data_IF_765810264278
#
_entry.id   IF_765810264278
#
_cell.length_a   1.000
_cell.length_b   1.000
_cell.length_c   1.000
_cell.angle_alpha   90.00
_cell.angle_beta   90.00
_cell.angle_gamma   90.00
#
_symmetry.space_group_name_H-M   'P 1'
#
loop_
_entity.id
_entity.type
_entity.pdbx_description
1 polymer ?
#
# COMPACT_ATOMS: atom_id res chain seq x y z
N UNK A 1 -3.69 -25.26 30.59
CA UNK A 1 -3.11 -26.11 30.04
C UNK A 1 -1.95 -25.98 29.32
N UNK A 2 -1.20 -27.47 29.82
CA UNK A 2 0.76 -27.33 29.51
C UNK A 2 0.56 -26.94 27.76
N UNK A 3 1.94 -26.80 27.57
CA UNK A 3 1.67 -26.14 25.56
C UNK A 3 2.03 -27.64 25.12
N UNK A 4 1.59 -27.88 24.14
CA UNK A 4 1.85 -28.86 22.97
C UNK A 4 3.24 -28.81 22.56
N UNK A 5 3.79 -27.60 22.54
CA UNK A 5 5.19 -27.55 21.98
C UNK A 5 5.88 -26.85 22.34
N UNK A 6 7.01 -26.99 22.34
CA UNK A 6 8.52 -25.90 23.11
C UNK A 6 8.70 -25.43 21.67
N UNK A 7 9.17 -24.20 21.57
CA UNK A 7 9.40 -23.32 20.72
C UNK A 7 10.86 -22.43 20.95
N UNK A 8 12.13 -23.16 20.69
CA UNK A 8 13.39 -22.40 20.39
C UNK A 8 14.15 -21.76 19.02
N UNK A 9 14.54 -20.60 19.46
CA UNK A 9 14.46 -19.70 20.12
C UNK A 9 12.83 -19.18 20.24
N UNK A 10 12.81 -18.34 21.80
CA UNK A 10 11.79 -18.09 22.10
C UNK A 10 11.56 -16.44 21.08
N UNK A 11 12.45 -16.07 20.43
CA UNK A 11 12.88 -15.06 20.04
C UNK A 11 13.22 -14.90 18.09
N UNK A 12 12.72 -14.58 17.29
CA UNK A 12 13.42 -14.57 15.70
C UNK A 12 14.19 -13.40 15.90
N UNK A 13 15.51 -13.80 15.28
CA UNK A 13 16.84 -12.45 15.05
C UNK A 13 17.17 -12.52 13.92
N UNK A 14 17.48 -11.62 13.11
CA UNK A 14 18.00 -11.17 12.22
C UNK A 14 19.09 -10.16 12.25
N UNK A 15 19.95 -10.32 11.44
CA UNK A 15 21.36 -9.42 11.44
C UNK A 15 20.31 -8.11 10.71
N UNK A 16 20.48 -7.06 10.58
CA UNK A 16 20.19 -6.04 9.67
C UNK A 16 20.89 -5.70 8.67
N UNK A 17 21.04 -6.28 7.52
CA UNK A 17 21.44 -6.21 6.15
C UNK A 17 20.29 -6.02 5.11
N UNK A 18 20.22 -4.38 4.42
CA UNK A 18 19.90 -3.99 3.39
C UNK A 18 19.97 -5.09 1.76
N UNK A 19 19.02 -5.27 0.97
CA UNK A 19 19.51 -5.83 -0.38
C UNK A 19 19.93 -7.51 -0.65
N UNK A 20 19.93 -8.38 1.14
CA UNK A 20 20.42 -9.06 1.12
C UNK A 20 19.34 -10.24 1.48
N UNK A 21 19.03 -11.60 1.22
CA UNK A 21 18.13 -12.43 2.15
C UNK A 21 19.34 -13.26 2.99
N UNK A 22 18.37 -13.30 3.91
CA UNK A 22 18.74 -13.44 5.64
C UNK A 22 17.90 -14.76 6.26
N UNK A 23 18.24 -16.02 7.07
CA UNK A 23 17.73 -17.18 7.34
C UNK A 23 18.19 -17.54 8.59
N UNK A 24 16.97 -18.17 8.97
CA UNK A 24 17.17 -18.25 10.51
C UNK A 24 16.40 -19.70 11.15
N UNK A 25 16.72 -20.47 11.69
CA UNK A 25 15.79 -21.85 12.03
C UNK A 25 15.09 -21.65 14.08
N UNK A 26 13.83 -22.14 13.73
CA UNK A 26 13.02 -22.28 15.14
C UNK A 26 12.83 -23.98 14.89
N UNK A 27 13.27 -24.52 16.21
CA UNK A 27 13.37 -25.84 16.22
C UNK A 27 11.70 -25.84 17.10
N UNK A 28 10.64 -26.57 16.92
CA UNK A 28 9.51 -27.28 17.52
C UNK A 28 9.82 -28.14 17.93
N UNK A 29 9.53 -28.38 19.26
CA UNK A 29 9.86 -29.74 19.89
C UNK A 29 8.37 -30.51 20.34
N UNK A 30 7.74 -31.35 20.38
CA UNK A 30 6.42 -31.84 20.82
C UNK A 30 6.65 -31.95 21.93
N UNK A 31 6.23 -31.35 23.12
CA UNK A 31 5.87 -31.85 24.72
C UNK A 31 5.01 -32.07 24.80
N UNK A 32 3.95 -32.67 24.60
CA UNK A 32 2.67 -33.32 24.81
C UNK A 32 2.63 -34.17 25.83
N UNK A 33 2.09 -34.19 26.99
CA UNK A 33 2.00 -35.32 27.96
C UNK A 33 1.71 -36.25 27.61
N UNK A 34 0.30 -36.32 26.72
CA UNK A 34 -0.53 -37.43 26.32
C UNK A 34 0.36 -38.45 25.21
N UNK A 35 1.51 -37.99 24.80
CA UNK A 35 2.21 -38.51 23.86
C UNK A 35 1.77 -38.72 22.30
N UNK A 36 0.69 -37.88 21.92
CA UNK A 36 -0.16 -37.61 21.02
C UNK A 36 0.54 -36.52 19.88
N UNK A 37 0.62 -37.40 18.31
CA UNK A 37 0.67 -36.14 17.63
C UNK A 37 0.66 -34.88 17.93
N UNK A 38 1.46 -33.82 16.99
CA UNK A 38 0.92 -32.69 17.12
C UNK A 38 1.07 -32.15 16.05
N UNK A 39 -0.10 -31.30 15.28
CA UNK A 39 -0.08 -30.95 13.67
C UNK A 39 -0.22 -28.92 14.10
N UNK A 40 0.84 -28.41 13.42
CA UNK A 40 1.09 -27.00 13.27
C UNK A 40 0.95 -26.20 12.37
N UNK A 41 0.67 -24.93 12.65
CA UNK A 41 0.63 -24.13 11.32
C UNK A 41 1.15 -23.04 11.43
N UNK A 42 1.96 -21.99 11.50
CA UNK A 42 2.71 -20.70 11.20
C UNK A 42 1.84 -19.37 10.24
N UNK A 43 1.83 -18.35 11.10
CA UNK A 43 1.57 -17.17 10.40
C UNK A 43 2.48 -16.16 11.05
N UNK A 44 2.72 -15.07 10.06
CA UNK A 44 3.47 -13.90 9.86
C UNK A 44 2.45 -13.12 9.72
N UNK A 45 2.56 -11.65 10.48
CA UNK A 45 2.68 -10.46 10.51
C UNK A 45 2.73 -9.85 8.85
N UNK A 46 4.14 -10.07 8.06
CA UNK A 46 4.47 -9.95 6.88
C UNK A 46 5.21 -10.93 5.89
N UNK A 47 3.68 -11.58 5.59
CA UNK A 47 4.06 -12.59 4.77
C UNK A 47 4.94 -12.42 3.19
N UNK A 48 5.02 -10.89 3.16
CA UNK A 48 5.62 -10.52 2.04
C UNK A 48 7.41 -10.42 2.14
N UNK A 49 7.38 -10.66 3.40
CA UNK A 49 8.74 -10.34 4.04
C UNK A 49 9.36 -11.62 4.30
N UNK A 50 8.63 -12.16 4.85
CA UNK A 50 9.36 -13.86 5.19
C UNK A 50 8.91 -15.21 4.27
N UNK A 51 9.74 -15.99 3.95
CA UNK A 51 9.58 -16.89 3.55
C UNK A 51 9.50 -18.61 4.46
N UNK A 52 8.45 -19.09 4.99
CA UNK A 52 8.27 -19.95 5.64
C UNK A 52 8.81 -21.67 5.63
N UNK A 53 9.88 -22.60 6.00
CA UNK A 53 9.73 -24.16 5.46
C UNK A 53 10.06 -24.62 6.51
N UNK A 54 9.21 -25.49 6.94
CA UNK A 54 8.10 -26.21 6.48
C UNK A 54 6.84 -24.74 6.74
N UNK A 55 5.79 -24.34 6.42
CA UNK A 55 4.64 -22.97 7.06
C UNK A 55 3.82 -23.91 7.84
N UNK A 56 3.43 -25.32 7.75
CA UNK A 56 2.50 -26.31 8.60
C UNK A 56 2.99 -27.77 8.25
N UNK A 57 2.57 -28.45 9.55
CA UNK A 57 3.16 -29.86 9.36
C UNK A 57 3.21 -30.86 10.77
N UNK A 58 3.41 -31.67 10.96
CA UNK A 58 3.17 -32.68 12.37
C UNK A 58 4.16 -32.98 13.04
N UNK A 59 4.83 -33.09 14.12
CA UNK A 59 5.31 -33.16 15.01
C UNK A 59 4.75 -34.36 15.90
N UNK A 60 6.01 -35.38 15.55
CA UNK A 60 5.46 -36.70 16.16
C UNK A 60 5.84 -36.77 17.77
N UNK A 61 5.45 -37.21 19.14
CA UNK A 61 5.48 -37.76 19.86
C UNK A 61 6.93 -37.53 20.58
N UNK A 62 7.41 -36.42 21.40
CA UNK A 62 8.78 -36.40 21.62
C UNK A 62 9.96 -36.33 20.35
N UNK A 63 9.50 -35.73 18.89
CA UNK A 63 10.39 -35.27 17.94
C UNK A 63 10.21 -33.57 17.83
N UNK A 64 11.49 -33.57 17.49
CA UNK A 64 11.80 -32.22 16.98
C UNK A 64 11.85 -31.79 15.60
N UNK A 65 11.24 -31.01 14.90
CA UNK A 65 11.23 -30.21 13.77
C UNK A 65 12.00 -28.96 13.36
N UNK A 66 12.49 -28.48 12.59
CA UNK A 66 13.54 -27.06 12.12
C UNK A 66 12.35 -26.89 11.04
N UNK A 67 11.82 -25.60 11.58
CA UNK A 67 11.78 -24.59 10.43
C UNK A 67 12.09 -23.27 10.06
N UNK A 68 12.63 -22.90 9.14
CA UNK A 68 13.52 -22.26 8.24
C UNK A 68 12.56 -20.93 8.23
N UNK A 69 12.92 -19.96 8.60
CA UNK A 69 12.68 -18.46 8.28
C UNK A 69 13.43 -18.22 7.85
N UNK A 70 13.01 -17.46 6.22
CA UNK A 70 13.84 -16.55 5.19
C UNK A 70 13.71 -15.05 5.15
N UNK A 71 14.07 -14.45 5.59
CA UNK A 71 13.53 -12.64 5.39
C UNK A 71 14.25 -12.60 3.78
N UNK A 72 12.95 -11.78 3.26
CA UNK A 72 13.43 -11.52 1.95
C UNK A 72 14.21 -10.55 1.82
N UNK A 73 14.83 -9.86 0.29
CA UNK A 73 15.52 -8.45 0.57
C UNK A 73 14.47 -7.06 0.64
N UNK A 74 15.21 -6.69 1.96
CA UNK A 74 14.79 -5.78 2.37
C UNK A 74 15.08 -4.01 1.48
N UNK A 75 14.13 -3.00 1.33
CA UNK A 75 14.82 -2.21 0.89
C UNK A 75 14.84 -0.64 1.40
N UNK A 76 14.46 -1.00 2.79
CA UNK A 76 14.70 0.25 4.01
C UNK A 76 14.85 -0.95 5.31
N UNK A 77 15.26 0.04 6.15
CA UNK A 77 15.92 -0.38 7.06
C UNK A 77 14.69 -1.19 8.18
N UNK A 78 15.42 -2.83 8.12
CA UNK A 78 14.48 -4.09 8.61
C UNK A 78 14.05 -3.54 9.75
N UNK A 79 14.86 -2.39 10.53
CA UNK A 79 14.55 -2.71 12.37
C UNK A 79 13.63 -1.88 12.74
N UNK A 80 12.79 -0.95 11.97
CA UNK A 80 11.74 -0.42 12.24
C UNK A 80 10.31 -1.33 11.94
N UNK A 81 10.49 -2.68 11.57
CA UNK A 81 9.31 -3.52 11.54
C UNK A 81 9.03 -4.33 12.65
N UNK A 82 8.19 -4.23 13.19
CA UNK A 82 7.28 -5.08 14.34
C UNK A 82 7.12 -6.22 14.11
N UNK A 83 8.07 -6.74 13.23
CA UNK A 83 7.17 -8.37 13.04
C UNK A 83 6.88 -9.38 13.82
N UNK A 84 5.74 -10.38 13.63
CA UNK A 84 5.65 -11.07 14.55
C UNK A 84 5.20 -12.45 13.70
N UNK A 85 5.54 -13.47 14.67
CA UNK A 85 5.14 -14.41 13.80
C UNK A 85 4.42 -15.51 15.15
N UNK A 86 3.56 -16.17 14.39
CA UNK A 86 1.91 -16.81 15.72
C UNK A 86 2.68 -18.40 14.76
N UNK A 87 2.65 -19.48 16.04
CA UNK A 87 2.44 -21.02 15.84
C UNK A 87 1.43 -20.98 16.21
N UNK A 88 0.12 -21.48 16.02
CA UNK A 88 -0.48 -22.38 16.22
C UNK A 88 -0.53 -23.75 16.65
N UNK A 89 -1.15 -24.74 17.53
CA UNK A 89 -0.66 -26.23 17.50
C UNK A 89 -2.01 -27.29 18.18
N UNK A 90 -2.43 -28.01 17.77
CA UNK A 90 -3.20 -28.77 18.19
C UNK A 90 -2.71 -30.05 18.03
N UNK A 91 -3.39 -31.18 18.86
CA UNK A 91 -3.42 -32.40 19.09
C UNK A 91 -4.11 -33.45 17.88
N UNK A 92 -3.23 -34.10 16.67
CA UNK A 92 -3.43 -34.38 16.12
C UNK A 92 -4.06 -36.49 15.83
N UNK A 93 -4.94 -36.56 15.99
CA UNK A 93 -5.73 -38.17 16.07
C UNK A 93 -4.90 -38.75 14.39
N UNK A 94 -4.86 -38.09 13.39
CA UNK A 94 -4.43 -39.24 12.88
C UNK A 94 -3.07 -39.03 12.19
N UNK A 95 -1.97 -38.48 12.76
CA UNK A 95 -0.86 -38.65 12.75
C UNK A 95 -0.17 -37.34 11.34
N UNK A 96 -0.92 -36.84 10.56
CA UNK A 96 -1.11 -36.33 9.43
C UNK A 96 -1.32 -34.28 9.53
N UNK A 97 -0.57 -33.78 8.78
CA UNK A 97 -1.23 -32.51 8.63
C UNK A 97 -2.42 -32.48 8.85
N UNK A 98 -2.85 -31.46 9.54
CA UNK A 98 -4.40 -30.97 9.36
C UNK A 98 -4.50 -30.32 7.90
N UNK A 99 -5.64 -30.47 7.35
CA UNK A 99 -5.94 -29.43 5.45
C UNK A 99 -6.89 -27.90 6.82
N UNK A 100 -6.97 -27.24 5.43
CA UNK A 100 -7.50 -25.77 5.77
C UNK A 100 -8.89 -25.83 6.65
N UNK A 101 -9.41 -26.56 6.16
CA UNK A 101 -10.94 -27.03 6.40
C UNK A 101 -10.68 -27.79 7.96
N UNK A 102 -9.92 -28.72 7.99
CA UNK A 102 -9.97 -29.76 9.56
C UNK A 102 -9.47 -28.24 10.67
N UNK A 103 -9.00 -27.09 10.05
CA UNK A 103 -8.32 -26.57 11.11
C UNK A 103 -9.42 -25.15 11.44
N UNK A 104 -10.26 -25.42 10.53
CA UNK A 104 -11.73 -24.79 11.07
C UNK A 104 -12.74 -25.03 12.18
N UNK A 105 -12.33 -26.84 11.58
CA UNK A 105 -13.47 -27.48 12.75
C UNK A 105 -12.70 -27.61 14.26
N UNK A 106 -11.46 -27.66 14.59
CA UNK A 106 -11.16 -27.96 15.66
C UNK A 106 -11.73 -27.02 16.93
N UNK A 107 -11.96 -26.63 18.00
CA UNK A 107 -12.41 -25.97 18.53
C UNK A 107 -11.16 -25.06 19.09
N UNK A 108 -11.44 -23.49 19.27
CA UNK A 108 -10.68 -22.43 19.92
C UNK A 108 -10.15 -23.13 20.89
N UNK A 109 -10.50 -23.84 22.02
CA UNK A 109 -10.27 -24.05 23.04
C UNK A 109 -8.99 -25.44 23.11
N UNK A 110 -9.02 -25.91 21.67
CA UNK A 110 -8.25 -27.23 21.55
C UNK A 110 -6.99 -26.50 20.73
N UNK A 111 -7.19 -25.48 20.28
CA UNK A 111 -5.68 -24.62 20.02
C UNK A 111 -4.58 -24.09 20.34
N UNK A 112 -3.28 -24.17 20.74
CA UNK A 112 -2.77 -23.65 21.59
C UNK A 112 -1.60 -22.46 20.54
N UNK A 113 -1.37 -21.54 21.08
CA UNK A 113 -1.14 -20.45 20.30
C UNK A 113 0.42 -20.23 20.98
N UNK A 114 1.49 -20.00 20.23
CA UNK A 114 2.79 -19.10 20.57
C UNK A 114 3.20 -17.71 19.47
N UNK A 115 2.90 -16.96 20.32
CA UNK A 115 4.03 -15.72 19.49
C UNK A 115 5.37 -15.49 19.95
N UNK A 116 5.81 -14.88 18.96
CA UNK A 116 6.85 -14.52 18.76
C UNK A 116 7.77 -13.23 18.10
N UNK A 117 8.34 -12.62 18.62
CA UNK A 117 8.75 -11.33 17.82
C UNK A 117 10.21 -11.25 16.80
N UNK A 118 10.18 -10.28 15.94
CA UNK A 118 11.64 -10.30 15.38
C UNK A 118 12.22 -9.74 15.88
N UNK A 119 13.30 -9.40 15.71
CA UNK A 119 14.58 -8.71 16.38
C UNK A 119 15.79 -8.19 15.28
N UNK A 120 15.66 -7.30 15.10
CA UNK A 120 16.80 -6.91 14.60
C UNK A 120 18.33 -6.21 14.96
N UNK A 121 19.11 -7.26 14.50
CA UNK A 121 20.64 -6.51 15.47
C UNK A 121 21.12 -5.99 14.31
N UNK A 122 22.04 -5.28 14.69
CA UNK A 122 23.08 -4.65 13.54
C UNK A 122 23.94 -5.51 13.37
N UNK A 123 24.41 -5.90 12.20
CA UNK A 123 25.57 -6.72 11.67
C UNK A 123 26.65 -6.42 12.09
N UNK A 124 27.34 -7.62 12.91
CA UNK A 124 28.42 -7.38 13.49
C UNK A 124 29.35 -7.91 12.74
N UNK A 125 30.33 -6.46 12.31
CA UNK A 125 31.44 -6.87 11.66
C UNK A 125 32.27 -8.16 11.85
N UNK A 126 32.17 -9.22 11.12
CA UNK A 126 33.43 -9.84 10.60
C UNK A 126 33.16 -11.40 10.95
N UNK A 127 33.05 -12.07 9.49
CA UNK A 127 33.88 -13.46 9.20
C UNK A 127 33.22 -13.17 7.96
N UNK A 128 33.88 -12.70 6.85
CA UNK A 128 33.97 -13.72 5.86
C UNK A 128 34.72 -14.82 5.76
N UNK A 129 33.93 -16.39 5.49
CA UNK A 129 34.70 -17.19 5.05
C UNK A 129 35.29 -17.16 3.74
N UNK A 130 36.78 -16.74 3.65
CA UNK A 130 37.37 -17.08 3.04
C UNK A 130 38.41 -17.38 3.24
N UNK A 131 38.79 -18.95 2.90
CA UNK A 131 39.57 -20.19 2.88
C UNK A 131 40.50 -19.88 1.78
N UNK A 132 41.69 -19.55 2.20
CA UNK A 132 42.75 -19.35 1.80
C UNK A 132 44.11 -19.24 2.06
N UNK A 133 45.05 -20.11 2.21
CA UNK A 133 46.43 -20.87 2.90
C UNK A 133 47.65 -19.46 2.82
N UNK A 134 47.74 -19.87 3.90
CA UNK A 134 49.39 -19.27 4.27
C UNK A 134 50.41 -18.82 3.12
N UNK A 135 51.18 -18.02 3.12
CA UNK A 135 52.85 -17.95 3.25
C UNK A 135 53.07 -16.47 3.12
N UNK A 136 53.31 -15.62 4.00
CA UNK A 136 54.85 -16.18 4.80
C UNK A 136 55.83 -14.77 4.22
N UNK A 137 56.19 -13.80 4.75
CA UNK A 137 57.19 -13.18 4.50
C UNK A 137 57.54 -11.87 4.75
N UNK A 138 58.98 -11.50 5.83
CA UNK A 138 59.00 -10.08 6.62
C UNK A 138 60.10 -9.32 5.55
N UNK A 139 60.00 -8.09 7.09
CA UNK A 139 61.23 -7.07 6.75
C UNK A 139 60.77 -6.07 6.14
N UNK A 140 61.32 -4.88 6.21
CA UNK A 140 62.31 -4.05 7.38
C UNK A 140 62.68 -2.99 6.83
N UNK A 141 62.42 -1.81 7.61
CA UNK A 141 63.97 -0.43 7.99
C UNK A 141 63.62 0.92 7.34
N UNK A 142 63.99 1.40 8.22
CA UNK A 142 63.99 2.72 7.94
C UNK A 142 64.26 4.34 7.12
N UNK A 143 63.58 5.31 7.74
CA UNK A 143 64.35 6.47 8.15
C UNK A 143 64.98 7.07 6.88
N UNK A 144 64.97 8.30 7.07
CA UNK A 144 64.74 9.57 7.65
C UNK A 144 65.10 10.82 7.04
N UNK A 145 64.57 11.80 7.46
CA UNK A 145 64.70 13.49 7.61
C UNK A 145 64.99 14.13 6.53
N UNK A 146 64.50 15.54 5.91
CA UNK A 146 64.74 16.43 6.10
C UNK A 146 63.56 17.54 5.78
N UNK A 147 63.73 18.93 5.97
CA UNK A 147 62.95 19.78 5.83
C UNK A 147 63.54 21.22 5.37
N UNK A 148 63.87 22.61 5.41
CA UNK A 148 62.35 23.23 4.27
C UNK A 148 62.30 23.90 3.87
N UNK A 149 62.01 24.86 2.15
CA UNK A 149 62.00 25.63 1.77
C UNK A 149 60.49 26.01 1.16
N UNK A 150 60.43 27.40 1.08
CA UNK A 150 59.05 27.90 0.97
C UNK A 150 58.35 28.14 -0.84
N UNK A 151 57.09 28.40 -0.80
CA UNK A 151 56.49 29.38 -1.66
C UNK A 151 55.54 28.77 -2.62
N UNK A 152 54.54 29.44 -3.10
CA UNK A 152 53.20 28.74 -3.19
C UNK A 152 52.43 28.13 -4.63
N UNK A 153 51.62 27.14 -4.51
CA UNK A 153 51.16 26.50 -5.70
C UNK A 153 50.11 25.36 -5.57
N UNK A 154 49.75 25.02 -3.98
CA UNK A 154 48.95 24.39 -3.89
C UNK A 154 47.15 24.49 -4.21
N UNK A 155 46.70 25.43 -4.24
CA UNK A 155 45.40 25.20 -4.07
C UNK A 155 44.74 25.09 -5.78
N UNK A 156 45.27 25.04 -6.78
CA UNK A 156 44.41 24.98 -8.61
C UNK A 156 44.78 22.96 -8.28
N UNK A 157 45.66 22.74 -7.71
CA UNK A 157 46.06 21.09 -7.91
C UNK A 157 44.90 20.44 -7.04
N UNK A 158 44.80 20.95 -5.71
CA UNK A 158 43.95 20.11 -4.90
C UNK A 158 42.40 19.85 -5.48
N UNK A 159 42.13 21.64 -6.47
CA UNK A 159 40.59 21.18 -6.84
C UNK A 159 40.55 20.20 -8.06
N UNK A 160 41.80 20.12 -8.99
CA UNK A 160 41.52 19.33 -9.57
C UNK A 160 41.58 17.73 -9.42
N UNK A 161 42.33 17.20 -8.53
CA UNK A 161 42.30 15.90 -8.01
C UNK A 161 40.95 15.90 -7.08
N UNK A 162 40.31 16.39 -6.95
CA UNK A 162 38.63 16.65 -6.44
C UNK A 162 37.97 16.08 -7.07
N UNK A 163 37.98 16.67 -7.98
CA UNK A 163 37.31 16.90 -9.34
C UNK A 163 37.30 15.66 -9.89
N UNK A 164 38.13 15.18 -10.25
CA UNK A 164 38.95 13.52 -10.71
C UNK A 164 38.18 12.53 -10.16
N UNK A 165 38.77 12.82 -8.75
CA UNK A 165 37.68 11.96 -7.87
C UNK A 165 36.83 11.76 -7.83
N UNK A 166 35.61 12.47 -8.06
CA UNK A 166 34.29 12.39 -8.17
C UNK A 166 34.36 12.22 -9.65
N UNK A 167 34.96 12.16 -10.59
CA UNK A 167 34.41 11.76 -11.87
C UNK A 167 34.84 10.49 -12.01
N UNK A 168 35.89 10.06 -11.64
CA UNK A 168 35.94 8.73 -11.35
C UNK A 168 34.52 7.57 -10.84
N UNK A 169 34.29 8.21 -9.69
CA UNK A 169 33.35 7.82 -9.02
C UNK A 169 32.15 7.73 -9.77
N UNK A 170 31.78 9.03 -10.05
CA UNK A 170 30.39 8.61 -11.03
C UNK A 170 30.65 7.81 -12.49
N UNK A 171 31.93 7.61 -12.71
CA UNK A 171 31.89 6.64 -14.22
C UNK A 171 31.70 5.18 -12.94
N UNK A 172 32.22 5.08 -12.05
CA UNK A 172 31.94 3.65 -11.55
C UNK A 172 30.90 3.29 -11.33
N UNK A 173 30.01 4.50 -10.85
CA UNK A 173 28.37 4.47 -10.63
C UNK A 173 27.64 3.92 -11.54
N UNK A 174 27.94 4.62 -13.13
CA UNK A 174 27.51 4.53 -14.21
C UNK A 174 27.53 3.25 -14.97
N UNK A 175 28.94 2.54 -14.74
CA UNK A 175 29.26 1.59 -15.15
C UNK A 175 28.35 0.41 -14.32
N UNK A 176 28.26 0.93 -13.03
CA UNK A 176 27.41 -0.40 -11.86
C UNK A 176 26.15 -0.82 -12.62
N UNK A 177 25.61 0.69 -12.60
CA UNK A 177 23.77 0.92 -12.93
C UNK A 177 23.47 0.42 -14.57
N UNK A 178 25.02 0.24 -15.79
CA UNK A 178 24.91 -0.36 -16.79
C UNK A 178 25.13 -1.87 -16.73
N UNK A 179 25.39 -2.67 -15.57
CA UNK A 179 25.65 -3.56 -15.26
C UNK A 179 24.62 -4.09 -14.90
N UNK A 180 23.63 -3.45 -14.10
CA UNK A 180 22.42 -4.00 -13.49
C UNK A 180 21.25 -3.77 -13.97
N UNK A 181 20.98 -3.01 -15.13
CA UNK A 181 20.72 -2.93 -16.49
C UNK A 181 20.63 -4.39 -17.24
N UNK A 182 21.75 -4.09 -17.66
CA UNK A 182 22.46 -5.40 -18.68
C UNK A 182 21.77 -6.65 -17.88
N UNK A 183 21.76 -7.09 -16.56
CA UNK A 183 21.09 -7.99 -15.51
C UNK A 183 19.64 -7.99 -15.72
N UNK A 184 19.43 -6.79 -15.47
CA UNK A 184 17.65 -6.89 -15.32
C UNK A 184 17.08 -7.08 -16.50
N UNK A 185 17.54 -6.63 -17.77
CA UNK A 185 17.17 -7.27 -19.39
C UNK A 185 17.52 -8.65 -19.25
N UNK A 186 18.09 -9.39 -19.47
CA UNK A 186 19.02 -10.90 -18.99
C UNK A 186 17.52 -11.74 -18.53
N UNK A 187 17.32 -10.95 -16.90
CA UNK A 187 16.18 -11.63 -16.12
C UNK A 187 15.08 -11.66 -16.61
N UNK A 188 14.82 -10.66 -17.48
CA UNK A 188 13.41 -10.03 -18.27
C UNK A 188 13.47 -11.11 -19.52
N UNK A 189 14.32 -11.47 -20.11
CA UNK A 189 13.96 -12.02 -21.45
C UNK A 189 14.23 -13.92 -20.80
N UNK A 190 14.83 -14.33 -19.80
CA UNK A 190 14.46 -14.97 -19.29
C UNK A 190 13.14 -15.52 -18.58
N UNK A 191 12.28 -15.01 -18.23
CA UNK A 191 11.22 -14.67 -17.58
C UNK A 191 9.92 -14.90 -18.65
N UNK A 192 10.51 -14.08 -20.09
CA UNK A 192 9.58 -14.12 -21.22
C UNK A 192 9.68 -15.58 -21.79
N UNK A 193 11.05 -16.44 -21.60
CA UNK A 193 11.06 -17.54 -22.12
C UNK A 193 10.25 -18.66 -21.80
N UNK A 194 10.23 -18.69 -20.32
CA UNK A 194 9.31 -19.08 -19.00
C UNK A 194 7.95 -19.01 -19.67
N UNK A 195 7.64 -18.04 -19.63
CA UNK A 195 6.00 -17.47 -19.67
C UNK A 195 5.72 -17.50 -21.35
N UNK A 196 6.03 -17.65 -22.52
CA UNK A 196 6.18 -17.11 -23.69
C UNK A 196 5.68 -18.48 -24.66
N UNK A 197 5.81 -19.48 -23.82
CA UNK A 197 4.82 -20.52 -24.50
C UNK A 197 3.84 -21.02 -24.52
N UNK A 198 2.23 -20.04 -24.68
CA UNK A 198 0.92 -20.76 -24.49
C UNK A 198 -0.11 -19.85 -26.13
N UNK A 199 0.04 -20.86 -27.07
CA UNK A 199 -0.67 -20.27 -28.24
C UNK A 199 -1.95 -19.69 -27.95
N UNK A 200 -1.86 -18.38 -28.96
CA UNK A 200 -3.54 -18.03 -28.98
C UNK A 200 -4.30 -18.75 -29.97
N UNK A 201 -5.12 -19.95 -29.46
CA UNK A 201 -6.25 -20.11 -30.14
C UNK A 201 -6.93 -21.20 -29.40
N UNK A 202 -7.99 -20.74 -28.94
CA UNK A 202 -9.54 -21.01 -28.83
C UNK A 202 -10.04 -20.35 -28.27
N UNK A 203 -11.14 -19.35 -29.08
CA UNK A 203 -12.63 -19.26 -28.75
C UNK A 203 -12.96 -20.45 -28.24
N UNK A 204 -14.69 -20.56 -27.81
CA UNK A 204 -15.86 -21.21 -27.81
C UNK A 204 -15.60 -21.67 -26.25
N UNK A 205 -16.59 -21.66 -25.26
CA UNK A 205 -17.83 -21.67 -24.62
C UNK A 205 -18.35 -20.28 -24.08
N UNK A 206 -19.23 -19.65 -25.03
CA UNK A 206 -20.79 -19.51 -24.39
C UNK A 206 -21.47 -20.39 -25.02
N UNK A 207 -22.37 -20.57 -23.90
CA UNK A 207 -23.47 -21.08 -23.77
C UNK A 207 -24.15 -21.92 -23.03
N UNK A 208 -25.39 -21.34 -22.59
CA UNK A 208 -26.49 -21.89 -21.86
C UNK A 208 -26.36 -22.32 -20.08
N UNK A 209 -26.88 -21.81 -20.00
CA UNK A 209 -28.46 -22.15 -18.92
C UNK A 209 -28.95 -21.27 -18.70
N UNK A 210 -30.46 -20.95 -19.70
CA UNK A 210 -31.67 -20.07 -19.32
C UNK A 210 -32.45 -20.36 -18.31
N UNK A 211 -32.99 -19.64 -17.04
CA UNK A 211 -34.16 -19.59 -16.46
C UNK A 211 -35.26 -20.97 -16.16
N UNK A 212 -35.08 -21.01 -15.16
CA UNK A 212 -35.89 -21.35 -14.12
C UNK A 212 -36.73 -20.41 -13.20
N UNK A 213 -37.48 -20.01 -13.28
CA UNK A 213 -37.79 -19.19 -11.97
C UNK A 213 -38.54 -19.63 -10.98
N UNK A 214 -37.48 -19.27 -9.89
CA UNK A 214 -38.59 -19.59 -8.06
C UNK A 214 -37.60 -18.05 -7.62
N UNK A 215 -38.46 -17.31 -7.04
CA UNK A 215 -38.61 -16.26 -5.77
C UNK A 215 -37.56 -16.95 -5.03
N UNK A 216 -36.11 -16.48 -4.77
CA UNK A 216 -35.36 -16.70 -3.66
C UNK A 216 -34.45 -15.70 -3.76
N UNK A 217 -34.67 -14.93 -2.57
CA UNK A 217 -33.81 -14.20 -1.78
C UNK A 217 -32.82 -13.24 -2.55
N UNK A 218 -32.73 -11.82 -2.44
CA UNK A 218 -31.65 -11.38 -3.02
C UNK A 218 -30.79 -11.16 -1.98
N UNK A 219 -29.84 -12.08 -1.94
CA UNK A 219 -28.88 -11.96 -0.79
C UNK A 219 -28.43 -11.18 -0.41
N UNK A 220 -28.67 -10.96 0.78
CA UNK A 220 -28.54 -9.74 1.44
C UNK A 220 -27.44 -9.78 1.97
N UNK A 221 -26.37 -8.41 1.67
CA UNK A 221 -25.25 -8.00 2.18
C UNK A 221 -25.05 -8.86 3.56
N UNK A 222 -24.38 -9.46 3.46
CA UNK A 222 -23.65 -10.04 4.80
C UNK A 222 -22.75 -8.99 5.78
N UNK A 223 -23.84 -7.59 6.42
CA UNK A 223 -23.16 -6.73 6.94
C UNK A 223 -22.50 -7.36 8.21
N UNK A 224 -21.12 -7.82 8.34
CA UNK A 224 -20.24 -8.46 9.18
C UNK A 224 -20.11 -6.98 10.15
N UNK A 225 -21.41 -6.44 10.99
CA UNK A 225 -21.09 -5.57 11.72
C UNK A 225 -20.15 -6.27 13.13
N UNK A 226 -19.01 -5.27 13.32
CA UNK A 226 -18.43 -5.17 14.34
C UNK A 226 -19.49 -5.52 15.73
N UNK A 227 -18.54 -5.91 17.05
CA UNK A 227 -19.50 -5.57 18.30
C UNK A 227 -19.74 -4.36 18.95
N UNK A 228 -19.61 -3.57 18.19
CA UNK A 228 -19.76 -2.11 18.63
C UNK A 228 -20.35 -1.02 16.71
N UNK A 229 -21.38 -2.12 15.98
CA UNK A 229 -22.21 -1.65 15.13
C UNK A 229 -20.96 -0.68 14.07
N UNK A 230 -20.05 -0.50 13.66
CA UNK A 230 -19.16 -0.22 12.52
C UNK A 230 -18.96 -0.84 11.39
N UNK A 231 -19.57 -0.25 10.35
CA UNK A 231 -19.59 -0.65 8.94
C UNK A 231 -17.89 -0.29 8.05
N UNK A 232 -17.03 -1.28 7.66
CA UNK A 232 -15.97 -1.14 7.22
C UNK A 232 -15.66 -0.28 6.35
N UNK A 233 -16.68 0.03 5.18
CA UNK A 233 -16.80 0.72 3.85
C UNK A 233 -18.65 1.43 3.87
N UNK A 234 -18.60 2.08 4.93
CA UNK A 234 -19.95 2.57 5.00
C UNK A 234 -20.76 3.33 4.04
N UNK A 235 -22.06 3.27 3.47
CA UNK A 235 -22.56 4.04 2.34
C UNK A 235 -22.99 5.06 3.01
N UNK A 236 -22.98 6.29 2.26
CA UNK A 236 -23.26 7.75 2.82
C UNK A 236 -24.66 7.95 2.99
N UNK A 237 -24.47 8.43 4.68
CA UNK A 237 -25.95 9.22 5.16
C UNK A 237 -26.75 9.93 5.04
N UNK A 238 -28.11 10.08 4.85
CA UNK A 238 -29.62 10.73 4.40
C UNK A 238 -28.54 12.10 3.64
N UNK A 239 -27.99 12.60 4.93
CA UNK A 239 -27.16 14.01 4.52
C UNK A 239 -26.19 14.00 4.04
N UNK A 240 -25.42 13.00 3.72
CA UNK A 240 -24.41 12.71 2.50
C UNK A 240 -24.54 12.52 1.15
N UNK A 241 -26.01 12.14 1.22
CA UNK A 241 -26.14 11.92 -0.52
C UNK A 241 -27.37 13.59 -0.54
N UNK A 242 -27.42 14.13 0.00
CA UNK A 242 -28.07 15.44 0.11
C UNK A 242 -26.70 16.69 -0.23
N UNK A 243 -25.58 16.42 0.60
CA UNK A 243 -24.56 17.01 0.05
C UNK A 243 -23.88 16.29 -0.67
N UNK A 244 -23.86 15.17 -1.89
CA UNK A 244 -23.35 15.17 -2.76
C UNK A 244 -24.25 15.46 -3.79
N UNK A 245 -25.65 15.51 -3.82
CA UNK A 245 -26.44 16.15 -4.88
C UNK A 245 -26.09 17.83 -5.17
N UNK A 246 -25.98 18.31 -3.76
CA UNK A 246 -25.54 20.02 -4.00
C UNK A 246 -24.71 20.18 -4.34
N UNK A 247 -23.27 19.63 -4.05
CA UNK A 247 -22.38 19.57 -5.04
C UNK A 247 -22.10 19.25 -6.88
N UNK A 248 -22.81 18.43 -6.66
CA UNK A 248 -23.50 17.69 -8.06
C UNK A 248 -23.90 18.80 -9.08
N UNK A 249 -24.66 19.77 -8.51
CA UNK A 249 -25.56 20.65 -8.71
C UNK A 249 -24.35 22.04 -9.16
N UNK A 250 -23.39 21.98 -8.20
CA UNK A 250 -22.66 23.30 -8.47
C UNK A 250 -21.38 23.15 -9.36
N UNK A 251 -20.78 22.12 -9.09
CA UNK A 251 -20.10 21.80 -10.40
C UNK A 251 -20.53 21.54 -11.70
N UNK A 252 -21.60 21.55 -11.89
CA UNK A 252 -22.21 21.35 -13.15
C UNK A 252 -22.78 22.85 -13.65
N UNK A 253 -23.18 23.62 -12.41
CA UNK A 253 -23.34 24.91 -12.73
C UNK A 253 -22.44 25.98 -13.41
N UNK A 254 -21.30 26.05 -12.43
CA UNK A 254 -20.08 26.51 -12.49
C UNK A 254 -19.41 25.90 -13.94
N UNK A 255 -19.92 24.28 -14.48
CA UNK A 255 -19.21 23.96 -16.05
C UNK A 255 -19.85 24.86 -16.83
N UNK A 256 -21.08 24.78 -16.73
CA UNK A 256 -22.20 25.37 -18.03
C UNK A 256 -21.65 27.47 -17.54
N UNK A 257 -21.42 27.90 -16.83
CA UNK A 257 -20.92 28.94 -17.26
C UNK A 257 -19.62 29.51 -17.36
N UNK A 258 -19.09 28.17 -17.73
CA UNK A 258 -17.51 27.94 -18.28
C UNK A 258 -16.46 28.21 -17.20
N UNK A 259 -16.53 28.84 -15.89
CA UNK A 259 -15.86 28.52 -14.97
C UNK A 259 -14.38 27.31 -15.08
N UNK A 260 -15.40 26.22 -15.50
CA UNK A 260 -13.80 24.78 -15.57
C UNK A 260 -14.36 24.29 -16.97
N UNK A 261 -14.01 23.93 -17.39
CA UNK A 261 -14.20 22.41 -18.67
C UNK A 261 -13.40 21.23 -17.92
N UNK A 262 -14.43 20.49 -17.06
CA UNK A 262 -14.05 19.31 -16.73
C UNK A 262 -13.65 18.29 -17.51
N UNK A 263 -12.82 17.80 -17.62
CA UNK A 263 -11.91 16.70 -18.63
C UNK A 263 -11.81 15.64 -17.90
N UNK A 264 -11.63 15.05 -17.18
CA UNK A 264 -11.34 14.07 -16.07
C UNK A 264 -12.72 14.32 -14.61
N UNK A 265 -12.91 12.77 -14.42
CA UNK A 265 -13.61 12.60 -13.16
C UNK A 265 -12.66 11.57 -12.55
N UNK A 266 -11.90 11.52 -11.49
CA UNK A 266 -11.57 10.31 -10.69
C UNK A 266 -11.86 9.88 -9.01
N UNK A 267 -12.19 8.86 -9.13
CA UNK A 267 -13.29 8.39 -7.82
C UNK A 267 -12.31 7.74 -7.25
N UNK A 268 -12.62 7.93 -5.98
CA UNK A 268 -11.78 6.63 -4.66
C UNK A 268 -12.56 5.05 -4.80
N UNK A 269 -11.98 4.33 -5.01
CA UNK A 269 -13.04 2.75 -5.07
C UNK A 269 -13.71 2.75 -3.83
N UNK A 270 -13.89 3.62 -2.75
CA UNK A 270 -14.68 3.23 -1.26
C UNK A 270 -16.16 3.82 -1.69
N UNK A 271 -17.09 3.09 -1.13
CA UNK A 271 -19.08 2.82 -1.25
C UNK A 271 -18.91 4.36 -1.15
N UNK A 272 -18.25 4.84 -0.19
CA UNK A 272 -18.46 6.48 -0.09
C UNK A 272 -18.65 7.58 -0.69
N UNK A 273 -17.36 7.23 -1.75
CA UNK A 273 -16.80 7.91 -2.80
C UNK A 273 -17.75 7.79 -3.98
N UNK A 274 -17.77 6.38 -4.31
CA UNK A 274 -19.09 6.48 -5.56
C UNK A 274 -19.71 6.58 -5.34
N UNK A 275 -20.69 7.23 -4.08
CA UNK A 275 -21.99 7.60 -3.88
C UNK A 275 -21.72 8.93 -4.06
N UNK A 276 -20.57 9.60 -3.73
CA UNK A 276 -20.39 10.86 -3.66
C UNK A 276 -20.45 11.04 -5.19
N UNK A 277 -19.54 10.03 -5.91
CA UNK A 277 -19.49 10.35 -7.32
C UNK A 277 -20.97 10.52 -8.28
N UNK A 278 -21.88 9.94 -7.83
CA UNK A 278 -23.12 8.84 -9.04
C UNK A 278 -23.48 10.80 -9.28
N UNK A 279 -24.25 11.17 -8.82
CA UNK A 279 -24.67 12.81 -8.98
C UNK A 279 -23.95 13.26 -9.64
N UNK A 280 -22.42 13.50 -9.69
CA UNK A 280 -21.78 14.18 -10.27
C UNK A 280 -21.66 13.67 -11.39
N UNK A 281 -21.70 12.71 -11.70
CA UNK A 281 -21.58 12.52 -13.14
C UNK A 281 -22.97 12.07 -13.69
N UNK A 282 -24.33 11.94 -13.19
CA UNK A 282 -25.49 12.15 -13.81
C UNK A 282 -25.62 13.27 -14.09
N UNK A 283 -24.97 14.48 -13.42
CA UNK A 283 -24.89 16.15 -13.78
C UNK A 283 -23.57 16.05 -14.68
N UNK A 284 -22.83 16.06 -15.09
CA UNK A 284 -21.67 16.45 -15.93
C UNK A 284 -21.57 15.43 -16.86
N UNK A 285 -22.35 14.12 -16.98
CA UNK A 285 -22.90 13.70 -18.43
C UNK A 285 -23.53 14.43 -19.54
N UNK A 286 -23.09 14.72 -20.81
CA UNK A 286 -22.27 13.97 -21.42
C UNK A 286 -20.89 14.11 -21.25
N UNK A 287 -19.98 15.55 -20.71
CA UNK A 287 -19.67 16.20 -20.85
C UNK A 287 -18.17 15.43 -20.72
N UNK A 288 -17.99 14.37 -19.48
CA UNK A 288 -16.98 13.75 -18.91
C UNK A 288 -17.22 12.04 -19.61
N UNK A 289 -18.41 11.66 -20.42
CA UNK A 289 -17.95 10.12 -21.22
C UNK A 289 -17.11 10.16 -21.68
N UNK A 290 -16.42 8.43 -21.37
CA UNK A 290 -15.50 7.72 -21.22
C UNK A 290 -14.32 8.24 -20.45
N UNK A 291 -14.24 9.63 -19.65
CA UNK A 291 -13.40 10.34 -19.04
C UNK A 291 -13.43 10.38 -17.37
N UNK A 292 -14.26 8.69 -16.99
CA UNK A 292 -13.89 8.80 -15.82
C UNK A 292 -13.36 7.54 -15.31
N UNK A 293 -12.16 7.64 -14.53
CA UNK A 293 -11.53 6.69 -13.96
C UNK A 293 -11.76 6.16 -12.28
N UNK A 294 -12.08 4.69 -12.14
CA UNK A 294 -11.96 4.36 -10.53
C UNK A 294 -10.41 4.04 -10.09
N UNK A 295 -9.60 5.03 -9.17
CA UNK A 295 -8.41 4.91 -9.47
C UNK A 295 -8.32 4.47 -7.48
N UNK A 296 -7.88 3.39 -7.71
CA UNK A 296 -7.84 2.63 -5.86
C UNK A 296 -6.69 2.71 -5.31
N UNK A 297 -5.89 3.63 -5.72
CA UNK A 297 -4.54 4.28 -4.95
C UNK A 297 -5.41 5.85 -4.28
N UNK A 298 -6.64 6.00 -4.64
CA UNK A 298 -7.40 7.09 -3.81
C UNK A 298 -8.37 6.77 -2.72
N UNK A 299 -7.55 5.44 -2.25
CA UNK A 299 -8.32 4.86 -1.01
C UNK A 299 -7.91 5.64 0.45
N UNK A 300 -8.67 5.93 1.35
CA UNK A 300 -8.50 6.53 2.48
C UNK A 300 -7.40 6.12 2.90
N UNK A 301 -6.57 6.70 4.34
CA UNK A 301 -5.55 6.07 4.99
C UNK A 301 -6.02 4.97 5.77
N UNK A 302 -5.30 3.93 5.62
CA UNK A 302 -5.75 2.69 6.55
C UNK A 302 -6.18 1.86 5.93
N UNK A 303 -6.78 1.86 4.89
CA UNK A 303 -7.63 1.07 3.60
C UNK A 303 -9.09 0.79 4.43
N UNK A 304 -9.39 -0.27 4.57
CA UNK A 304 -10.62 -1.32 4.77
C UNK A 304 -10.25 -2.09 6.09
N UNK A 305 -10.50 -1.88 7.00
CA UNK A 305 -10.81 -2.83 8.09
C UNK A 305 -11.87 -2.38 9.14
N UNK A 306 -12.17 -4.19 10.21
CA UNK A 306 -13.02 -4.50 10.89
C UNK A 306 -12.08 -4.08 12.18
N UNK A 307 -12.62 -2.97 13.11
CA UNK A 307 -12.33 -2.62 14.59
C UNK A 307 -12.57 -1.16 14.65
N UNK A 308 -12.15 -1.02 16.58
CA UNK A 308 -12.47 0.43 16.92
C UNK A 308 -10.81 1.20 16.11
N UNK A 309 -11.47 2.06 16.15
CA UNK A 309 -10.26 3.58 15.37
C UNK A 309 -9.04 3.44 16.29
N UNK A 310 -9.05 3.19 18.21
CA UNK A 310 -8.12 2.91 18.79
C UNK A 310 -7.34 1.61 18.93
N UNK A 311 -7.82 0.93 18.22
CA UNK A 311 -6.86 -0.71 18.37
C UNK A 311 -6.73 -1.14 17.12
N UNK A 312 -5.30 -0.22 16.69
CA UNK A 312 -5.11 -0.66 15.32
C UNK A 312 -4.42 -1.97 15.23
N UNK A 313 -4.40 -3.15 14.38
CA UNK A 313 -3.42 -4.22 14.14
C UNK A 313 -3.65 -5.69 15.11
N UNK A 314 -4.99 -5.26 15.74
CA UNK A 314 -4.66 -6.71 17.04
C UNK A 314 -6.36 -7.13 16.39
N UNK A 315 -6.64 -8.37 16.17
CA UNK A 315 -7.95 -9.22 15.46
C UNK A 315 -8.63 -8.92 14.60
N UNK A 316 -8.22 -8.16 13.02
CA UNK A 316 -9.25 -7.48 12.67
C UNK A 316 -9.35 -9.09 12.07
N UNK A 317 -10.63 -8.48 11.42
CA UNK A 317 -11.19 -9.55 10.37
C UNK A 317 -10.90 -9.26 8.66
N UNK A 318 -10.52 -9.88 8.03
CA UNK A 318 -10.17 -9.46 6.50
C UNK A 318 -11.41 -8.64 6.22
N UNK A 319 -11.04 -7.40 5.40
CA UNK A 319 -12.43 -6.46 4.68
C UNK A 319 -11.78 -7.01 3.25
N UNK A 320 -12.67 -7.30 2.35
CA UNK A 320 -12.69 -6.86 1.03
C UNK A 320 -12.81 -5.80 0.49
N UNK A 321 -12.49 -4.80 -0.37
CA UNK A 321 -12.94 -3.89 -1.14
C UNK A 321 -13.87 -4.17 -2.65
N UNK A 322 -14.27 -3.47 -2.76
CA UNK A 322 -15.44 -3.99 -4.30
C UNK A 322 -14.79 -4.06 -5.22
N UNK A 323 -14.91 -4.84 -6.20
CA UNK A 323 -14.04 -5.34 -7.57
C UNK A 323 -14.89 -4.56 -8.18
N UNK A 324 -13.84 -4.74 -9.57
CA UNK A 324 -14.19 -3.12 -11.01
C UNK A 324 -16.05 -3.53 -10.98
N UNK A 325 -15.99 -4.60 -11.38
CA UNK A 325 -18.04 -4.85 -11.46
C UNK A 325 -18.44 -3.83 -10.52
N UNK A 326 -18.44 -4.37 -9.47
CA UNK A 326 -19.56 -3.79 -8.03
C UNK A 326 -19.22 -2.42 -7.94
N UNK A 327 -17.67 -1.76 -8.18
CA UNK A 327 -17.28 -0.91 -7.69
C UNK A 327 -18.08 0.45 -9.01
N UNK A 328 -18.49 -0.13 -10.28
CA UNK A 328 -19.06 0.45 -11.42
C UNK A 328 -20.35 0.48 -11.49
N UNK A 329 -21.18 -0.88 -10.74
CA UNK A 329 -22.74 -1.30 -10.41
C UNK A 329 -22.85 0.18 -9.72
N UNK A 330 -22.01 0.45 -8.81
CA UNK A 330 -22.64 1.73 -7.12
C UNK A 330 -22.41 2.97 -8.18
N UNK A 331 -21.75 3.09 -9.29
CA UNK A 331 -21.89 4.53 -9.68
C UNK A 331 -23.25 4.79 -10.76
N UNK A 332 -23.87 3.80 -10.57
CA UNK A 332 -24.97 3.99 -12.25
C UNK A 332 -24.48 5.00 -13.50
N UNK A 333 -23.40 4.75 -13.56
CA UNK A 333 -22.58 5.47 -14.61
C UNK A 333 -23.65 5.53 -15.91
N UNK A 334 -24.74 4.99 -16.25
CA UNK A 334 -25.32 4.83 -17.46
C UNK A 334 -24.84 4.56 -18.94
N UNK A 335 -23.25 3.95 -18.74
CA UNK A 335 -22.70 3.19 -19.69
C UNK A 335 -21.99 2.62 -19.89
N UNK A 336 -21.16 1.42 -20.35
CA UNK A 336 -20.47 0.26 -20.21
C UNK A 336 -19.38 0.93 -19.17
N UNK A 337 -19.20 -0.33 -18.63
CA UNK A 337 -17.67 -0.66 -17.70
C UNK A 337 -16.70 -0.16 -18.60
N UNK A 338 -16.75 -0.57 -19.76
CA UNK A 338 -15.43 -0.17 -20.38
C UNK A 338 -15.70 1.26 -20.93
N UNK A 339 -16.35 2.21 -20.40
CA UNK A 339 -16.06 3.71 -20.38
C UNK A 339 -15.50 4.30 -18.72
N UNK A 340 -15.18 3.66 -18.37
CA UNK A 340 -14.67 3.84 -16.86
C UNK A 340 -13.31 2.96 -16.56
N UNK A 341 -12.36 4.11 -16.24
CA UNK A 341 -11.29 3.64 -16.51
C UNK A 341 -10.74 2.79 -15.17
N UNK A 342 -10.14 1.16 -14.49
CA UNK A 342 -9.66 0.97 -13.62
C UNK A 342 -8.06 1.05 -13.31
N UNK A 343 -7.71 1.70 -12.34
CA UNK A 343 -5.93 2.04 -12.19
C UNK A 343 -5.61 1.30 -10.60
N UNK A 344 -5.14 0.56 -10.85
CA UNK A 344 -5.54 -0.43 -9.33
C UNK A 344 -4.59 -1.77 -9.71
N UNK A 345 -5.20 -3.19 -9.24
CA UNK A 345 -4.27 -4.11 -8.60
C UNK A 345 -5.29 -5.01 -10.61
N UNK A 346 -3.69 -5.12 -10.72
CA UNK A 346 -3.91 -5.86 -12.07
C UNK A 346 -3.72 -7.27 -11.46
N UNK A 347 -3.81 -8.01 -10.67
CA UNK A 347 -3.77 -9.21 -10.25
C UNK A 347 -5.44 -9.69 -9.71
N UNK A 348 -6.24 -9.89 -10.83
CA UNK A 348 -7.41 -10.76 -10.53
C UNK A 348 -8.55 -9.43 -10.24
N UNK A 349 -9.08 -8.99 -11.16
CA UNK A 349 -10.22 -7.39 -10.79
C UNK A 349 -11.21 -8.44 -9.97
N UNK A 350 -11.44 -9.64 -9.42
CA UNK A 350 -12.18 -10.28 -8.69
C UNK A 350 -12.44 -10.54 -7.11
N UNK A 351 -10.92 -10.11 -6.88
CA UNK A 351 -10.70 -9.61 -5.83
C UNK A 351 -10.76 -8.94 -4.91
N UNK A 352 -11.48 -8.02 -5.60
CA UNK A 352 -11.47 -6.09 -5.04
C UNK A 352 -10.27 -5.74 -5.00
N UNK A 353 -10.78 -4.14 -4.70
CA UNK A 353 -9.66 -3.47 -4.82
C UNK A 353 -9.15 -3.28 -3.26
N UNK A 354 -9.24 -3.82 -3.01
CA UNK A 354 -8.60 -4.49 -1.46
C UNK A 354 -8.95 -5.49 -0.71
N UNK A 355 -7.78 -6.26 -0.52
CA UNK A 355 -7.50 -7.82 0.16
C UNK A 355 -7.47 -7.79 1.66
N UNK A 356 -7.14 -6.83 2.30
CA UNK A 356 -7.05 -6.88 3.57
C UNK A 356 -6.13 -6.44 4.57
N UNK A 357 -6.33 -5.64 5.75
CA UNK A 357 -5.02 -5.64 6.24
C UNK A 357 -5.24 -3.75 6.81
N UNK A 358 -4.40 -3.17 7.58
CA UNK A 358 -4.21 -2.06 7.80
C UNK A 358 -3.21 -1.54 7.37
N UNK A 359 -3.35 -0.42 5.98
CA UNK A 359 -2.00 0.23 5.60
C UNK A 359 -1.51 1.38 6.78
N UNK A 360 -0.67 0.71 6.69
CA UNK A 360 0.60 1.75 7.46
C UNK A 360 1.00 3.33 7.00
N UNK A 361 1.57 4.16 7.94
CA UNK A 361 1.22 5.61 7.49
C UNK A 361 2.60 5.67 6.50
N UNK A 362 3.73 5.02 6.54
CA UNK A 362 4.52 4.92 5.32
C UNK A 362 4.42 4.63 4.46
N UNK A 363 3.02 3.95 4.30
CA UNK A 363 3.00 2.84 3.08
C UNK A 363 1.73 4.10 2.08
N UNK A 364 1.11 4.79 3.40
CA UNK A 364 -0.19 5.64 2.52
C UNK A 364 0.82 6.43 1.72
N UNK A 365 2.15 7.30 2.80
CA UNK A 365 2.81 8.55 2.13
C UNK A 365 3.06 7.66 0.83
N UNK A 366 4.12 6.93 0.49
CA UNK A 366 4.24 6.14 -0.75
C UNK A 366 3.51 6.22 -1.73
N UNK A 367 2.26 6.01 -1.26
CA UNK A 367 0.96 5.70 -2.26
C UNK A 367 0.60 7.46 -2.43
N UNK A 368 0.73 8.52 -1.85
CA UNK A 368 0.56 9.55 -1.94
C UNK A 368 1.08 10.28 -2.95
N UNK A 369 2.29 9.74 -2.77
CA UNK A 369 3.50 10.74 -3.60
C UNK A 369 3.24 10.02 -5.15
N UNK A 370 3.19 8.90 -5.42
CA UNK A 370 2.46 7.76 -6.47
C UNK A 370 1.64 8.82 -6.75
N UNK A 371 0.04 9.21 -6.42
CA UNK A 371 -0.91 10.03 -6.62
C UNK A 371 -0.51 11.13 -7.28
N UNK A 372 -0.02 11.80 -6.54
CA UNK A 372 1.24 13.29 -6.66
C UNK A 372 1.22 13.08 -8.10
N UNK A 373 2.25 12.44 -8.38
CA UNK A 373 2.90 12.13 -9.94
C UNK A 373 1.65 12.00 -11.02
N UNK A 374 0.70 11.15 -10.53
CA UNK A 374 0.18 10.62 -11.92
C UNK A 374 -1.02 12.13 -11.72
N UNK A 375 -1.24 12.91 -10.41
CA UNK A 375 -2.36 14.26 -10.97
C UNK A 375 -0.93 15.30 -11.99
N UNK A 376 0.36 15.36 -11.48
CA UNK A 376 1.46 15.78 -12.11
C UNK A 376 1.32 15.55 -13.99
N UNK A 377 1.02 13.63 -14.37
CA UNK A 377 1.07 13.67 -15.57
C UNK A 377 -0.21 13.85 -16.35
N UNK A 378 -1.54 13.92 -15.54
CA UNK A 378 -2.67 14.21 -15.97
C UNK A 378 -2.66 15.98 -16.11
N UNK A 379 -2.46 16.45 -15.55
CA UNK A 379 -2.37 17.89 -15.63
C UNK A 379 -1.70 17.89 -17.50
N UNK A 380 -0.17 17.63 -17.42
CA UNK A 380 0.38 17.81 -18.82
C UNK A 380 -0.15 16.93 -19.94
N UNK A 381 -0.88 16.34 -19.47
CA UNK A 381 -1.67 15.55 -20.69
C UNK A 381 -2.91 16.29 -21.21
N UNK A 382 -3.19 16.79 -20.49
CA UNK A 382 -4.87 17.50 -20.44
C UNK A 382 -4.01 19.24 -21.50
N UNK A 383 -3.20 19.74 -20.52
CA UNK A 383 -2.33 20.89 -21.35
C UNK A 383 -2.10 20.40 -22.64
N UNK A 384 -1.73 19.56 -23.01
CA UNK A 384 -1.29 18.92 -24.57
C UNK A 384 -2.41 18.80 -25.11
N UNK A 385 -3.47 17.75 -24.76
CA UNK A 385 -4.58 17.84 -25.34
C UNK A 385 -5.41 18.70 -25.94
N UNK A 386 -5.59 19.89 -24.52
CA UNK A 386 -6.55 21.36 -25.08
C UNK A 386 -5.17 22.32 -24.91
N UNK A 387 -4.46 22.42 -25.47
CA UNK A 387 -4.04 23.82 -25.67
C UNK A 387 -3.78 25.29 -25.55
N UNK A 388 -5.10 25.37 -25.63
CA UNK A 388 -6.02 26.33 -26.21
C UNK A 388 -7.13 26.69 -24.84
N UNK A 389 -6.84 25.81 -23.61
CA UNK A 389 -7.91 25.82 -22.88
C UNK A 389 -7.10 26.31 -21.84
N UNK A 390 -7.55 27.67 -21.00
CA UNK A 390 -7.03 28.34 -19.96
C UNK A 390 -7.67 27.15 -18.71
N UNK A 391 -9.16 26.57 -18.40
CA UNK A 391 -9.59 26.21 -17.27
C UNK A 391 -10.27 25.18 -17.60
N UNK A 392 -9.26 23.79 -17.90
CA UNK A 392 -9.57 22.88 -17.63
C UNK A 392 -9.56 22.32 -16.08
N UNK A 393 -10.34 21.15 -15.89
CA UNK A 393 -10.28 21.17 -14.75
C UNK A 393 -10.52 19.38 -14.59
N UNK A 394 -9.77 18.81 -13.48
CA UNK A 394 -10.07 17.10 -13.00
C UNK A 394 -10.69 17.12 -11.69
N UNK A 395 -11.95 16.49 -11.74
CA UNK A 395 -12.22 16.19 -10.34
C UNK A 395 -12.10 14.96 -10.18
N UNK A 396 -11.67 15.34 -8.32
CA UNK A 396 -11.14 14.37 -8.37
C UNK A 396 -12.35 14.04 -6.54
N UNK A 397 -12.72 12.84 -6.30
CA UNK A 397 -13.64 12.74 -5.35
C UNK A 397 -12.84 11.14 -4.63
N UNK A 398 -12.50 12.11 -2.92
CA UNK A 398 -11.70 11.30 -2.33
C UNK A 398 -11.74 11.84 -0.84
N UNK A 399 -10.80 11.42 0.19
CA UNK A 399 -11.07 11.05 1.77
C UNK A 399 -10.03 12.03 1.98
N UNK A 400 -10.17 12.73 3.59
CA UNK A 400 -9.82 13.88 3.84
C UNK A 400 -7.93 13.89 4.34
N UNK A 401 -8.03 12.82 5.20
CA UNK A 401 -6.60 12.09 5.43
C UNK A 401 -5.77 11.54 4.24
N UNK A 402 -6.68 10.94 3.51
CA UNK A 402 -5.29 10.59 2.42
C UNK A 402 -5.15 11.81 1.19
N UNK A 403 -6.12 13.05 1.07
CA UNK A 403 -6.04 14.01 0.48
C UNK A 403 -4.80 15.06 1.29
N UNK A 404 -4.99 15.12 2.35
CA UNK A 404 -3.64 15.51 3.33
C UNK A 404 -2.26 15.34 3.20
N UNK A 405 -2.60 13.98 3.00
CA UNK A 405 -1.27 13.26 2.40
C UNK A 405 -0.74 13.68 0.56
N UNK A 406 -1.23 14.12 0.35
CA UNK A 406 -1.60 14.05 -1.73
C UNK A 406 -1.03 15.58 -1.70
N UNK A 407 -1.56 16.69 -0.85
CA UNK A 407 -1.48 17.80 -0.60
C UNK A 407 -0.12 18.57 -0.05
N UNK A 408 0.22 17.63 0.60
CA UNK A 408 1.31 17.56 1.42
C UNK A 408 3.04 17.65 0.08
N UNK A 409 2.33 16.24 -0.68
CA UNK A 409 3.77 16.12 -1.97
C UNK A 409 3.39 16.69 -2.81
N UNK A 410 2.17 17.38 -3.58
CA UNK A 410 2.13 18.53 -4.62
C UNK A 410 2.80 19.72 -4.13
N UNK A 411 2.95 20.10 -2.91
CA UNK A 411 2.99 21.31 -1.95
C UNK A 411 4.48 21.25 -1.91
N UNK A 412 5.19 20.22 -1.62
CA UNK A 412 6.42 20.39 -1.36
C UNK A 412 6.65 20.33 0.33
N UNK A 413 5.35 19.86 0.90
CA UNK A 413 5.65 19.91 2.36
C UNK A 413 6.29 18.96 3.11
N UNK A 414 6.99 18.58 4.13
CA UNK A 414 7.40 17.46 4.12
C UNK A 414 6.33 16.95 4.86
N UNK A 415 6.03 15.51 5.21
CA UNK A 415 4.52 14.73 5.76
C UNK A 415 5.32 12.97 6.14
N UNK A 416 5.79 13.89 7.41
CA UNK A 416 6.88 13.01 8.28
C UNK A 416 6.07 13.25 9.62
N UNK A 417 6.49 12.00 10.79
CA UNK A 417 5.69 12.43 11.67
C UNK A 417 6.24 13.04 13.28
N UNK A 418 6.96 14.10 12.61
CA UNK A 418 6.68 15.66 13.32
C UNK A 418 6.31 16.41 12.74
N UNK A 419 5.38 16.46 11.90
CA UNK A 419 4.81 16.89 11.29
C UNK A 419 3.13 17.49 11.93
N UNK A 420 3.18 19.04 11.99
CA UNK A 420 2.38 19.97 13.03
C UNK A 420 1.40 20.20 12.13
N UNK A 421 1.14 20.34 10.82
CA UNK A 421 -0.23 20.56 10.30
C UNK A 421 -0.76 19.92 9.63
N UNK A 422 -1.62 20.64 9.38
CA UNK A 422 -3.10 19.57 8.58
C UNK A 422 -3.89 20.20 7.87
N UNK A 423 -3.99 19.58 6.58
CA UNK A 423 -5.34 20.18 5.83
C UNK A 423 -6.45 19.40 6.21
N UNK A 424 -7.50 20.64 6.48
CA UNK A 424 -8.69 20.20 7.00
C UNK A 424 -9.39 20.06 5.85
N UNK A 425 -10.50 18.85 6.00
CA UNK A 425 -11.49 18.33 4.72
C UNK A 425 -12.71 17.94 5.40
N UNK A 426 -13.81 18.79 5.33
CA UNK A 426 -15.60 18.47 5.79
C UNK A 426 -15.82 17.85 4.77
N UNK A 427 -17.00 17.24 4.95
CA UNK A 427 -17.72 15.99 3.90
C UNK A 427 -18.22 17.22 2.77
N UNK A 428 -17.78 16.31 1.45
CA UNK A 428 -18.38 17.22 0.43
C UNK A 428 -17.59 18.66 0.46
N UNK A 429 -16.74 19.01 1.00
CA UNK A 429 -16.03 19.98 1.09
C UNK A 429 -15.76 20.68 -0.25
N UNK A 430 -14.87 21.60 -0.89
CA UNK A 430 -13.75 21.80 -2.25
C UNK A 430 -12.78 22.20 -2.13
N UNK A 431 -11.78 21.29 -2.68
CA UNK A 431 -10.67 22.02 -2.71
C UNK A 431 -10.30 22.23 -4.05
N UNK A 432 -9.73 23.46 -4.57
CA UNK A 432 -9.54 23.90 -5.73
C UNK A 432 -7.91 24.39 -5.85
N UNK A 433 -7.22 23.42 -6.42
CA UNK A 433 -5.83 23.58 -7.04
C UNK A 433 -5.50 24.12 -8.47
N UNK A 434 -4.71 25.45 -8.88
CA UNK A 434 -4.00 25.42 -9.44
C UNK A 434 -2.87 24.77 -10.13
N UNK A 435 -2.79 23.72 -11.22
CA UNK A 435 -1.14 23.31 -11.99
C UNK A 435 -0.89 24.08 -12.87
N UNK A 436 0.77 23.88 -12.97
CA UNK A 436 1.17 24.43 -14.16
C UNK A 436 2.55 23.60 -14.21
N UNK A 437 2.23 23.31 -15.81
CA UNK A 437 3.34 22.76 -15.84
C UNK A 437 4.30 23.02 -17.16
N UNK A 438 5.71 23.71 -16.96
CA UNK A 438 6.13 24.24 -17.86
C UNK A 438 7.70 23.54 -17.81
N UNK A 439 7.48 22.46 -19.30
CA UNK A 439 8.80 21.63 -19.37
C UNK A 439 9.20 20.78 -18.09
N UNK A 440 10.38 21.25 -17.13
CA UNK A 440 10.53 20.15 -15.65
C UNK A 440 10.26 21.13 -14.73
N UNK A 441 9.29 22.52 -14.97
CA UNK A 441 8.82 23.27 -13.92
C UNK A 441 7.45 22.75 -13.30
N UNK A 442 7.33 22.48 -12.66
CA UNK A 442 5.95 22.32 -11.68
C UNK A 442 5.47 23.11 -10.37
N UNK A 443 4.55 23.84 -10.64
CA UNK A 443 3.87 24.72 -9.81
C UNK A 443 2.34 24.25 -9.53
N UNK A 444 2.26 24.13 -8.16
CA UNK A 444 0.43 24.19 -7.56
C UNK A 444 0.34 25.06 -6.32
N UNK A 445 -0.75 25.28 -6.01
CA UNK A 445 -1.29 26.22 -5.09
C UNK A 445 -2.48 26.22 -5.05
N UNK A 446 -3.22 26.13 -3.99
CA UNK A 446 -4.77 26.47 -3.41
C UNK A 446 -4.86 27.84 -3.94
N UNK A 447 -6.23 27.68 -4.71
CA UNK A 447 -6.95 28.81 -5.07
C UNK A 447 -7.78 28.88 -3.88
N UNK A 448 -8.82 27.37 -3.18
CA UNK A 448 -9.52 27.58 -2.39
C UNK A 448 -9.05 26.03 -1.49
N UNK A 449 -9.50 26.47 -0.31
CA UNK A 449 -9.10 24.34 0.26
C UNK A 449 -10.48 25.01 1.28
N UNK A 450 -11.32 23.44 1.75
CA UNK A 450 -11.91 23.01 2.22
C UNK A 450 -13.07 24.22 2.13
N UNK A 451 -13.57 24.71 1.26
CA UNK A 451 -14.80 25.29 0.92
C UNK A 451 -16.20 23.89 1.07
N UNK A 452 -16.86 24.44 1.77
CA UNK A 452 -18.39 24.83 1.95
C UNK A 452 -19.35 25.27 1.28
N UNK A 453 -18.66 26.55 1.16
CA UNK A 453 -19.88 27.63 0.74
C UNK A 453 -20.96 27.45 -0.33
N UNK A 454 -20.57 25.86 -1.21
CA UNK A 454 -22.21 25.76 -2.17
C UNK A 454 -23.02 24.76 -1.11
N UNK A 455 -22.43 24.29 -0.16
CA UNK A 455 -23.77 23.73 0.67
C UNK A 455 -24.41 24.44 1.57
N UNK A 456 -26.09 23.96 1.58
CA UNK A 456 -26.92 24.69 1.99
C UNK A 456 -26.48 24.59 3.64
N UNK A 457 -26.37 25.80 4.41
CA UNK A 457 -26.48 25.90 5.56
C UNK A 457 -26.76 24.78 6.07
N UNK A 458 -28.39 24.18 6.25
CA UNK A 458 -28.48 23.06 7.19
C UNK A 458 -28.07 21.69 6.80
N UNK A 459 -27.13 22.00 5.64
CA UNK A 459 -26.62 20.76 5.04
C UNK A 459 -24.96 20.75 5.82
N UNK A 460 -24.48 21.79 6.06
CA UNK A 460 -23.07 21.71 6.86
C UNK A 460 -22.81 21.46 7.68
N UNK A 461 -21.59 20.51 8.02
CA UNK A 461 -21.45 19.65 9.11
C UNK A 461 -19.91 19.47 9.17
N UNK A 462 -19.79 20.02 10.93
CA UNK A 462 -18.81 19.93 11.56
C UNK A 462 -17.50 18.84 11.16
N UNK A 463 -16.63 18.95 11.38
CA UNK A 463 -15.57 17.56 10.83
C UNK A 463 -14.25 17.33 11.66
N UNK A 464 -13.67 16.22 12.05
CA UNK A 464 -12.88 16.41 13.05
C UNK A 464 -11.44 15.52 12.12
N UNK A 465 -10.18 15.80 12.06
CA UNK A 465 -9.10 15.51 11.45
C UNK A 465 -7.90 15.65 12.09
N UNK A 466 -7.23 14.48 12.08
CA UNK A 466 -5.88 14.93 12.96
C UNK A 466 -5.47 15.11 14.46
N UNK A 467 -6.78 14.94 15.26
CA UNK A 467 -7.08 15.20 16.95
C UNK A 467 -7.83 16.89 16.64
N UNK A 468 -7.67 17.36 15.42
CA UNK A 468 -8.25 18.74 15.22
C UNK A 468 -9.95 18.62 15.56
N UNK A 469 -10.66 19.51 15.63
CA UNK A 469 -12.08 19.70 15.40
C UNK A 469 -12.59 20.75 14.80
N UNK A 470 -13.28 20.81 14.03
CA UNK A 470 -14.17 22.23 13.16
C UNK A 470 -15.64 22.04 14.17
N UNK A 471 -16.03 22.80 14.97
CA UNK A 471 -17.05 22.75 15.82
C UNK A 471 -18.21 22.94 15.27
N UNK A 472 -19.71 21.99 14.92
CA UNK A 472 -20.82 22.42 14.17
C UNK A 472 -21.24 23.70 14.49
N UNK A 473 -21.67 24.44 15.53
CA UNK A 473 -22.03 25.90 15.35
C UNK A 473 -21.24 26.78 14.66
N UNK A 474 -19.84 26.54 14.33
CA UNK A 474 -18.77 27.12 13.39
C UNK A 474 -19.58 27.43 11.75
N UNK A 475 -19.51 26.52 11.32
CA UNK A 475 -19.90 25.79 10.09
C UNK A 475 -21.33 25.87 9.78
N UNK A 476 -22.60 26.26 10.49
CA UNK A 476 -24.07 26.80 10.14
C UNK A 476 -24.26 28.44 9.81
N UNK A 477 -23.18 29.11 9.85
CA UNK A 477 -23.15 30.52 10.22
C UNK A 477 -22.08 30.90 8.52
N UNK A 478 -21.18 30.01 8.34
CA UNK A 478 -20.29 30.11 7.17
C UNK A 478 -20.31 29.40 5.93
#
# INVERSE_FOLDING_TARGET
MPSLLSVKPGEIVFPNTLYQSVNTTLSLTNVDAEKKAVAFKIKTTAPRNYLVRPSSGVVAPDATVDVQIILQPQTSDPSLNTDRFLIQATTSATGQPLERDEWARVAKSEIHEQRLHVIFKPAEDGAAAAGQSKQGGKEGSSTSAAAPTAAPTSSANIAAGELRSKYDELVQYTLSIEKEKAKLEKELEASKEVYGGYDDSSSDVVNRLELDGESADRGGRRVAHTAEGREADPQLSEQGWKQAEATAEYLADMSNKGVWRIRKVIVSPMLRTLHTARPILEKLSPAVDGKVAIDCRFHEEGGLFQGARRRRGADEEFVFGLNRREAFDELHYGKSIDCVDWIGTKKDESEGWWTGGYEEASATRVRAKAVAEALWETAASIDKEHPEEENSAVVVVSHGLFLDSVYCELLGIPNDDSRSTFFMTANCSLSIMMFSVEGNKRKAGFVCHDSIAHLPSELRSGHSIGGMSLPQSWVEQS
#
